data_IF_457388161718
#
_entry.id   IF_457388161718
#
_cell.length_a   1.000
_cell.length_b   1.000
_cell.length_c   1.000
_cell.angle_alpha   90.00
_cell.angle_beta   90.00
_cell.angle_gamma   90.00
#
_symmetry.space_group_name_H-M   'P 1'
#
loop_
_entity.id
_entity.type
_entity.pdbx_description
1 polymer ?
#
# COMPACT_ATOMS: atom_id res chain seq x y z
N UNK A 1 -11.15 13.81 -1.83
CA UNK A 1 -11.79 15.20 -1.79
C UNK A 1 -9.95 15.32 -2.28
N UNK A 2 -10.18 16.11 -3.54
CA UNK A 2 -9.40 17.05 -3.79
C UNK A 2 -9.79 18.17 -2.77
N UNK A 3 -9.62 19.22 -3.54
CA UNK A 3 -8.99 20.22 -2.62
C UNK A 3 -10.97 20.76 -2.12
N UNK A 4 -10.68 21.05 -0.17
CA UNK A 4 -11.70 21.33 0.72
C UNK A 4 -11.96 22.71 -0.01
N UNK A 5 -12.63 23.23 -0.85
CA UNK A 5 -13.52 24.57 -1.03
C UNK A 5 -14.96 24.77 -0.80
N UNK A 6 -15.27 25.88 -0.65
CA UNK A 6 -16.75 26.39 -0.31
C UNK A 6 -17.77 25.66 -1.29
N UNK A 7 -17.40 25.48 -2.58
CA UNK A 7 -17.97 24.91 -3.70
C UNK A 7 -18.28 23.51 -4.11
N UNK A 8 -17.03 23.04 -3.57
CA UNK A 8 -16.73 21.46 -3.84
C UNK A 8 -17.98 20.87 -2.71
N UNK A 9 -18.83 21.23 -2.03
CA UNK A 9 -19.61 20.92 -1.01
C UNK A 9 -19.62 19.08 -0.19
N UNK A 10 -17.89 18.74 -0.35
CA UNK A 10 -17.85 17.48 0.20
C UNK A 10 -17.90 16.57 -0.37
N UNK A 11 -18.28 16.48 -1.77
CA UNK A 11 -18.81 15.53 -2.57
C UNK A 11 -17.55 14.67 -3.15
N UNK A 12 -16.93 13.65 -2.94
CA UNK A 12 -16.20 12.40 -3.69
C UNK A 12 -15.46 13.15 -4.37
N UNK A 13 -15.51 12.81 -5.99
CA UNK A 13 -14.64 13.04 -6.70
C UNK A 13 -15.60 14.30 -7.95
N UNK A 14 -16.76 15.02 -7.58
CA UNK A 14 -16.86 16.17 -7.73
C UNK A 14 -16.29 17.11 -8.36
N UNK A 15 -14.78 17.67 -7.40
CA UNK A 15 -13.56 18.57 -8.01
C UNK A 15 -13.20 18.48 -9.01
N UNK A 16 -13.34 17.03 -9.45
CA UNK A 16 -12.59 16.14 -10.80
C UNK A 16 -13.43 16.48 -11.56
N UNK A 17 -14.81 15.56 -11.63
CA UNK A 17 -15.48 15.03 -12.63
C UNK A 17 -16.91 16.51 -13.13
N UNK A 18 -16.94 17.40 -12.21
CA UNK A 18 -17.95 18.40 -12.39
C UNK A 18 -17.48 19.95 -12.89
N UNK A 19 -18.13 20.33 -12.71
CA UNK A 19 -17.56 22.33 -13.40
C UNK A 19 -16.43 22.45 -14.27
N UNK A 20 -16.31 21.70 -15.53
CA UNK A 20 -15.07 21.85 -16.50
C UNK A 20 -15.78 22.96 -17.52
N UNK A 21 -15.19 24.15 -17.65
CA UNK A 21 -15.29 25.13 -18.62
C UNK A 21 -13.91 24.91 -19.34
N UNK A 22 -14.36 25.33 -20.67
CA UNK A 22 -13.20 24.82 -21.60
C UNK A 22 -12.34 23.96 -21.74
N UNK A 23 -12.87 22.73 -21.70
CA UNK A 23 -11.95 21.93 -21.17
C UNK A 23 -10.09 21.83 -20.24
N UNK A 24 -10.98 22.94 -19.33
CA UNK A 24 -10.10 23.11 -17.83
C UNK A 24 -10.83 22.71 -16.93
N UNK A 25 -10.55 22.19 -15.74
CA UNK A 25 -10.76 22.13 -14.98
C UNK A 25 -11.41 22.56 -13.46
N UNK A 26 -12.18 22.74 -12.94
CA UNK A 26 -12.61 24.08 -11.93
C UNK A 26 -11.69 24.25 -11.31
N UNK A 27 -10.62 23.58 -11.03
CA UNK A 27 -9.21 24.30 -10.32
C UNK A 27 -8.21 24.80 -10.79
N UNK A 28 -8.34 24.36 -12.31
CA UNK A 28 -7.15 24.57 -12.99
C UNK A 28 -5.85 23.52 -12.89
N UNK A 29 -4.97 23.61 -13.76
CA UNK A 29 -4.81 22.19 -14.09
C UNK A 29 -3.54 21.95 -13.62
N UNK A 30 -2.70 22.91 -12.87
CA UNK A 30 -1.92 22.97 -11.88
C UNK A 30 -2.46 22.32 -10.53
N UNK A 31 -3.84 22.45 -10.07
CA UNK A 31 -3.81 22.41 -8.92
C UNK A 31 -4.59 20.69 -9.40
N UNK A 32 -5.35 21.00 -9.93
CA UNK A 32 -6.08 19.63 -10.21
C UNK A 32 -4.64 18.19 -10.48
N UNK A 33 -3.46 18.37 -11.24
CA UNK A 33 -2.68 17.97 -11.47
C UNK A 33 -2.33 16.92 -10.30
N UNK A 34 -1.67 18.38 -9.21
CA UNK A 34 -1.01 18.36 -7.83
C UNK A 34 -1.68 17.02 -6.90
N UNK A 35 -3.07 17.28 -6.99
CA UNK A 35 -4.18 16.35 -6.25
C UNK A 35 -4.02 14.83 -7.14
N UNK A 36 -3.99 14.54 -7.99
CA UNK A 36 -3.99 13.73 -9.02
C UNK A 36 -2.89 12.57 -8.56
N UNK A 37 -1.64 13.20 -8.42
CA UNK A 37 0.10 12.60 -8.05
C UNK A 37 0.09 11.86 -7.43
N UNK A 38 -0.68 12.26 -5.78
CA UNK A 38 -1.04 11.64 -4.80
C UNK A 38 -1.14 10.61 -5.11
N UNK A 39 -2.50 10.92 -5.24
CA UNK A 39 -3.00 8.72 -5.45
C UNK A 39 -2.15 7.92 -6.52
N UNK A 40 -1.29 8.43 -7.48
CA UNK A 40 -0.84 7.79 -8.16
C UNK A 40 0.78 7.35 -7.36
N UNK A 41 1.30 7.81 -6.91
CA UNK A 41 2.30 7.97 -5.74
C UNK A 41 1.87 7.00 -4.39
N UNK A 42 0.66 6.58 -4.33
CA UNK A 42 0.30 5.95 -3.47
C UNK A 42 -0.12 4.96 -3.70
N UNK A 43 -0.45 4.59 -5.10
CA UNK A 43 -0.80 3.38 -5.61
C UNK A 43 0.70 2.53 -6.26
N UNK A 44 1.73 3.38 -6.61
CA UNK A 44 3.12 2.64 -6.57
C UNK A 44 3.75 2.02 -5.77
N UNK A 45 3.85 3.36 -4.33
CA UNK A 45 4.16 2.67 -3.08
C UNK A 45 3.49 1.76 -2.90
N UNK A 46 2.48 1.39 -2.46
CA UNK A 46 1.64 0.43 -1.85
C UNK A 46 2.20 -1.24 -3.32
N UNK A 47 1.93 -1.20 -4.08
CA UNK A 47 2.52 -1.80 -5.03
C UNK A 47 3.81 -2.41 -4.86
N UNK A 48 4.87 -1.26 -4.63
CA UNK A 48 6.25 -1.37 -4.55
C UNK A 48 6.47 -2.36 -2.75
N UNK A 49 5.38 -2.06 -2.04
CA UNK A 49 5.58 -2.21 -0.37
C UNK A 49 5.06 -3.89 -0.40
N UNK A 50 4.11 -4.17 -1.47
CA UNK A 50 3.37 -5.54 -1.57
C UNK A 50 4.31 -6.59 -2.03
N UNK A 51 5.22 -5.91 -3.08
CA UNK A 51 6.30 -6.93 -3.74
C UNK A 51 7.26 -7.44 -2.76
N UNK A 52 7.90 -6.59 -2.05
CA UNK A 52 8.97 -6.62 -1.35
C UNK A 52 8.40 -6.98 -0.12
N UNK A 53 7.24 -7.12 0.39
CA UNK A 53 7.30 -7.77 2.02
C UNK A 53 6.29 -9.27 1.58
N UNK A 54 6.40 -9.30 0.24
CA UNK A 54 5.65 -10.72 -0.06
C UNK A 54 6.47 -11.71 0.87
N UNK A 55 5.82 -13.03 1.57
CA UNK A 55 6.09 -13.86 2.41
C UNK A 55 6.50 -14.71 0.91
N UNK A 56 7.70 -15.54 1.32
CA UNK A 56 8.23 -16.69 0.40
C UNK A 56 6.94 -17.67 0.38
N UNK A 57 7.03 -18.64 -0.35
CA UNK A 57 6.08 -19.66 -0.85
C UNK A 57 6.44 -21.22 0.09
N UNK A 58 5.78 -21.31 0.58
CA UNK A 58 6.23 -22.89 1.49
C UNK A 58 6.06 -23.80 0.46
N UNK A 59 7.19 -24.40 0.60
CA UNK A 59 7.11 -25.87 -0.75
C UNK A 59 6.56 -26.96 0.04
N UNK A 60 6.61 -26.81 1.33
CA UNK A 60 5.63 -28.05 2.22
C UNK A 60 4.41 -28.09 2.15
N UNK A 61 3.60 -26.79 2.08
CA UNK A 61 2.12 -26.42 1.91
C UNK A 61 1.55 -27.47 0.71
N UNK A 62 0.44 -27.95 1.06
CA UNK A 62 -0.49 -28.84 0.45
C UNK A 62 -0.78 -27.64 -1.13
N UNK A 63 -1.33 -28.76 -1.89
CA UNK A 63 -1.68 -28.32 -3.22
C UNK A 63 -2.79 -27.04 -3.31
N UNK A 64 -4.09 -27.39 -1.94
CA UNK A 64 -4.83 -26.81 -1.74
C UNK A 64 -5.05 -25.39 -1.16
N UNK A 65 -3.64 -25.35 -0.18
CA UNK A 65 -3.45 -24.37 0.20
C UNK A 65 -2.55 -23.27 -0.64
N UNK A 66 -1.57 -23.94 -1.44
CA UNK A 66 -1.08 -23.17 -2.34
C UNK A 66 -1.80 -22.28 -3.53
N UNK A 67 -3.15 -22.91 -3.78
CA UNK A 67 -4.23 -22.63 -4.67
C UNK A 67 -4.72 -21.49 -4.02
N UNK A 68 -4.86 -21.16 -2.37
CA UNK A 68 -5.84 -20.38 -1.66
C UNK A 68 -4.92 -19.11 -1.56
N UNK A 69 -3.56 -19.81 -1.62
CA UNK A 69 -2.78 -18.59 -1.43
C UNK A 69 -2.45 -17.66 -2.92
N UNK A 70 -2.61 -18.40 -4.13
CA UNK A 70 -2.37 -17.83 -5.24
C UNK A 70 -3.96 -17.00 -5.55
N UNK A 71 -4.84 -17.24 -5.02
CA UNK A 71 -6.05 -16.61 -5.85
C UNK A 71 -6.36 -15.25 -4.30
N UNK A 72 -5.51 -15.62 -3.10
CA UNK A 72 -5.12 -14.10 -1.98
C UNK A 72 -4.16 -13.32 -3.08
N UNK A 73 -3.48 -13.89 -3.25
CA UNK A 73 -2.35 -13.11 -3.79
C UNK A 73 -2.69 -12.01 -5.00
N UNK A 74 -3.88 -12.61 -5.85
CA UNK A 74 -4.08 -12.24 -6.75
C UNK A 74 -5.34 -10.94 -6.46
N UNK A 75 -5.99 -11.48 -5.48
CA UNK A 75 -6.74 -10.19 -5.13
C UNK A 75 -6.07 -9.34 -4.52
N UNK A 76 -5.03 -9.57 -3.59
CA UNK A 76 -3.88 -8.24 -3.19
C UNK A 76 -3.60 -7.12 -4.05
N UNK A 77 -3.20 -7.59 -5.42
CA UNK A 77 -2.45 -6.99 -6.83
C UNK A 77 -3.41 -6.04 -6.90
N UNK A 78 -5.03 -6.20 -6.81
CA UNK A 78 -6.19 -5.32 -7.12
C UNK A 78 -6.29 -4.25 -5.99
N UNK A 79 -5.68 -4.34 -4.92
CA UNK A 79 -6.40 -3.57 -3.65
C UNK A 79 -5.57 -2.29 -3.42
N UNK A 80 -4.46 -1.98 -4.26
CA UNK A 80 -3.92 -0.73 -4.27
C UNK A 80 -4.54 0.44 -5.09
N UNK A 81 -4.88 -0.14 -6.34
CA UNK A 81 -5.38 0.50 -7.54
C UNK A 81 -7.23 1.30 -6.35
N UNK A 82 -7.82 -0.09 -5.54
CA UNK A 82 -9.07 0.59 -4.94
C UNK A 82 -8.30 1.54 -3.77
N UNK A 83 -7.42 1.48 -3.30
CA UNK A 83 -6.82 2.57 -2.10
C UNK A 83 -6.51 3.75 -3.09
N UNK A 84 -6.15 3.92 -4.41
CA UNK A 84 -6.09 4.81 -5.06
C UNK A 84 -7.31 5.82 -5.24
N UNK A 85 -8.40 4.69 -6.24
CA UNK A 85 -8.98 5.42 -6.33
C UNK A 85 -9.99 6.13 -5.02
N UNK A 86 -9.81 5.23 -4.35
CA UNK A 86 -10.77 5.99 -2.59
C UNK A 86 -10.19 7.28 -2.19
N UNK A 87 -8.57 7.45 -2.45
CA UNK A 87 -7.59 8.30 -2.13
C UNK A 87 -8.13 9.54 -3.02
N UNK A 88 -8.65 9.42 -4.43
CA UNK A 88 -9.64 10.92 -5.12
C UNK A 88 -10.77 11.19 -3.85
N UNK A 89 -11.17 10.59 -3.49
CA UNK A 89 -12.58 10.90 -2.53
C UNK A 89 -12.67 11.31 -1.32
N UNK A 90 -11.46 10.79 -0.41
CA UNK A 90 -11.15 10.95 0.78
C UNK A 90 -9.94 12.09 0.72
N UNK A 91 -10.11 13.57 2.03
CA UNK A 91 -9.18 14.73 1.93
C UNK A 91 -7.95 14.04 1.87
N UNK A 92 -7.26 15.10 0.63
CA UNK A 92 -5.96 14.82 0.60
C UNK A 92 -4.68 14.87 1.23
N UNK A 93 -5.13 15.44 2.80
CA UNK A 93 -4.42 15.02 3.62
C UNK A 93 -4.64 13.58 5.06
N UNK A 94 -5.51 13.02 4.37
CA UNK A 94 -5.60 11.61 5.12
C UNK A 94 -4.99 10.92 3.91
N UNK A 95 -4.75 10.89 2.68
CA UNK A 95 -3.53 10.06 1.53
C UNK A 95 -2.09 10.41 2.15
N UNK A 96 -1.72 11.77 2.31
CA UNK A 96 -0.55 12.05 2.84
C UNK A 96 -0.40 11.37 4.10
N UNK A 97 -1.11 11.29 4.82
CA UNK A 97 -0.97 10.40 6.01
C UNK A 97 -0.32 9.41 5.73
N UNK A 98 -1.42 8.70 4.91
CA UNK A 98 -1.33 7.06 4.51
C UNK A 98 0.25 6.86 4.35
N UNK A 99 0.53 7.72 3.09
CA UNK A 99 1.29 7.59 2.47
C UNK A 99 2.77 7.37 3.05
N UNK A 100 2.61 8.74 4.23
CA UNK A 100 4.19 8.74 5.24
C UNK A 100 3.99 7.58 6.61
N UNK A 101 2.83 7.16 6.73
CA UNK A 101 2.94 6.27 7.51
C UNK A 101 3.58 4.65 6.96
N UNK A 102 2.92 4.62 5.55
CA UNK A 102 3.35 3.24 4.74
C UNK A 102 4.81 3.08 4.77
N UNK A 103 5.17 4.40 4.03
CA UNK A 103 6.59 4.85 3.95
C UNK A 103 7.53 4.46 5.15
N UNK A 104 6.98 5.59 6.70
CA UNK A 104 7.79 4.67 7.80
C UNK A 104 8.35 3.18 8.16
N UNK A 105 6.77 2.57 7.74
CA UNK A 105 6.51 1.13 8.18
C UNK A 105 7.40 0.48 7.49
N UNK A 106 7.89 0.24 5.59
CA UNK A 106 8.08 -0.25 4.91
C UNK A 106 9.97 -0.24 4.80
N UNK A 107 10.30 0.85 5.26
CA UNK A 107 11.64 1.72 5.72
C UNK A 107 12.23 0.91 6.76
N UNK A 108 11.10 0.77 8.08
CA UNK A 108 11.39 0.12 9.21
C UNK A 108 11.40 -1.55 9.10
N UNK A 109 10.44 -2.24 8.10
CA UNK A 109 11.21 -3.59 7.95
C UNK A 109 11.82 -3.87 6.76
N UNK A 110 12.44 -3.08 6.15
CA UNK A 110 13.77 -2.92 5.26
C UNK A 110 15.27 -3.49 6.08
N UNK A 111 14.95 -2.22 6.85
CA UNK A 111 16.04 -1.94 8.04
C UNK A 111 15.86 -2.93 8.50
N UNK A 112 15.05 -3.54 9.45
CA UNK A 112 15.34 -4.85 10.54
C UNK A 112 15.26 -5.99 10.00
N UNK A 113 14.95 -6.33 8.85
CA UNK A 113 15.08 -7.97 7.67
C UNK A 113 16.44 -7.62 7.11
N UNK A 114 17.47 -6.39 6.92
CA UNK A 114 18.30 -6.24 6.80
C UNK A 114 19.33 -6.48 7.93
N UNK A 115 19.14 -6.04 9.09
CA UNK A 115 20.03 -5.80 9.78
C UNK A 115 20.23 -7.64 10.40
N UNK A 116 18.81 -8.31 10.74
CA UNK A 116 18.79 -9.92 10.86
C UNK A 116 19.61 -10.82 10.07
N UNK A 117 19.42 -10.31 8.63
CA UNK A 117 19.81 -11.11 7.41
C UNK A 117 21.76 -10.83 8.02
N UNK A 118 21.93 -9.62 8.57
CA UNK A 118 23.35 -9.70 9.01
C UNK A 118 24.01 -10.24 9.84
N UNK A 119 22.70 -10.06 11.52
CA UNK A 119 23.58 -10.59 12.16
C UNK A 119 22.04 -11.51 12.82
N UNK A 120 22.44 -12.99 11.38
CA UNK A 120 21.32 -13.94 12.40
C UNK A 120 21.54 -13.95 13.74
N UNK A 121 20.09 -14.53 14.41
CA UNK A 121 20.25 -14.57 16.15
C UNK A 121 20.65 -15.94 16.58
N UNK A 122 21.21 -15.82 17.46
CA UNK A 122 21.70 -17.33 18.20
C UNK A 122 20.38 -17.88 18.67
N UNK A 123 20.04 -18.73 17.92
CA UNK A 123 18.60 -19.42 18.78
C UNK A 123 19.87 -20.81 19.13
N UNK A 124 19.69 -20.31 20.89
CA UNK A 124 19.93 -21.21 22.12
C UNK A 124 18.56 -22.38 22.37
N UNK A 125 18.38 -23.43 21.54
CA UNK A 125 17.19 -24.75 21.81
C UNK A 125 17.62 -25.26 22.97
N UNK A 126 17.00 -25.30 23.75
CA UNK A 126 16.67 -26.11 25.15
C UNK A 126 17.03 -27.49 24.90
N UNK A 127 17.56 -28.11 25.82
CA UNK A 127 18.25 -29.29 25.85
C UNK A 127 17.44 -30.78 25.22
N UNK A 128 15.97 -30.23 25.92
CA UNK A 128 14.76 -31.58 25.45
C UNK A 128 14.47 -31.35 24.04
N UNK A 129 14.93 -30.37 23.55
CA UNK A 129 14.75 -30.65 21.89
C UNK A 129 15.73 -31.26 20.90
N UNK A 130 16.86 -31.41 21.12
CA UNK A 130 17.99 -31.87 20.53
C UNK A 130 17.70 -33.59 21.15
N UNK A 131 17.05 -33.92 22.08
CA UNK A 131 16.60 -35.49 22.75
C UNK A 131 15.38 -35.93 21.80
N UNK A 132 14.78 -35.00 21.32
CA UNK A 132 13.44 -35.86 20.12
C UNK A 132 14.11 -35.82 19.27
N UNK A 133 14.88 -35.61 18.17
CA UNK A 133 15.45 -36.20 17.06
C UNK A 133 16.55 -37.42 17.54
N UNK A 134 16.52 -38.03 18.23
CA UNK A 134 16.95 -39.19 18.52
C UNK A 134 15.84 -40.46 18.79
#
# INVERSE_FOLDING_TARGET
EGPVTAETNYRGTDWLTQGWVDNTPPLGWETTLAFCIMPIVLVLMQSFTMNVLQQPEDESASDEEKEQLQNTKNILKFLPLMIGFFSLQVPAGLTIYWFTSNLFTVSQSLIIRGYYAANPPEIKLPDYWVALDK
#
